data_IF_761711624376
#
_entry.id   IF_761711624376
#
_cell.length_a   1.000
_cell.length_b   1.000
_cell.length_c   1.000
_cell.angle_alpha   90.00
_cell.angle_beta   90.00
_cell.angle_gamma   90.00
#
_symmetry.space_group_name_H-M   'P 1'
#
loop_
_entity.id
_entity.type
_entity.pdbx_description
1 polymer ?
#
# COMPACT_ATOMS: atom_id res chain seq x y z
N UNK A 1 9.15 21.96 -21.01
CA UNK A 1 10.37 22.62 -22.30
C UNK A 1 9.67 23.72 -22.25
N UNK A 2 10.19 25.32 -22.58
CA UNK A 2 9.57 26.29 -22.00
C UNK A 2 9.64 26.92 -23.71
N UNK A 3 8.44 27.18 -24.23
CA UNK A 3 8.51 27.99 -25.14
C UNK A 3 7.42 29.36 -25.13
N UNK A 4 7.80 29.73 -24.33
CA UNK A 4 7.18 31.66 -23.60
C UNK A 4 8.16 32.17 -24.70
N UNK A 5 7.44 33.63 -24.93
CA UNK A 5 7.67 34.43 -26.42
C UNK A 5 8.07 33.67 -27.58
N UNK A 6 7.47 33.16 -28.34
CA UNK A 6 7.41 31.64 -29.36
C UNK A 6 7.26 32.27 -30.39
N UNK A 7 5.99 33.45 -30.47
CA UNK A 7 5.37 34.39 -31.54
C UNK A 7 6.19 35.63 -31.74
N UNK A 8 6.76 36.10 -30.74
CA UNK A 8 7.80 37.28 -30.09
C UNK A 8 8.97 37.25 -31.57
N UNK A 9 9.65 36.08 -31.05
CA UNK A 9 10.66 35.76 -31.99
C UNK A 9 10.68 35.04 -33.32
N UNK A 10 9.39 34.41 -33.51
CA UNK A 10 9.27 33.64 -35.16
C UNK A 10 8.94 35.21 -35.80
N UNK A 11 8.54 36.33 -35.35
CA UNK A 11 8.12 37.24 -35.83
C UNK A 11 9.28 38.17 -36.32
N UNK A 12 10.28 38.30 -35.03
CA UNK A 12 11.14 38.56 -35.12
C UNK A 12 12.22 38.26 -36.46
N UNK A 13 12.15 36.87 -36.35
CA UNK A 13 13.17 36.34 -37.58
C UNK A 13 12.55 36.24 -38.75
N UNK A 14 10.96 36.27 -38.70
CA UNK A 14 10.44 36.54 -40.04
C UNK A 14 10.99 38.12 -40.67
N UNK A 15 11.10 38.80 -39.89
CA UNK A 15 10.96 40.37 -40.15
C UNK A 15 12.23 40.88 -40.62
N UNK A 16 13.39 39.57 -40.04
CA UNK A 16 14.73 39.82 -40.32
C UNK A 16 15.77 39.00 -41.78
N UNK A 17 14.12 37.98 -41.90
CA UNK A 17 14.58 36.73 -43.14
C UNK A 17 14.92 37.60 -44.38
N UNK A 18 14.69 38.65 -44.74
CA UNK A 18 14.81 39.50 -46.22
C UNK A 18 15.84 40.27 -46.38
N UNK A 19 17.23 40.17 -45.09
CA UNK A 19 18.15 40.75 -44.90
C UNK A 19 19.55 39.63 -45.14
N UNK A 20 19.40 38.55 -45.16
CA UNK A 20 20.12 37.58 -45.01
C UNK A 20 20.67 37.10 -46.49
N UNK A 21 21.55 37.62 -47.03
CA UNK A 21 22.47 37.23 -48.37
C UNK A 21 23.61 36.14 -47.31
N UNK A 22 23.37 34.92 -47.72
CA UNK A 22 24.25 34.13 -47.03
C UNK A 22 24.93 33.94 -47.89
N UNK A 23 26.50 34.08 -48.05
CA UNK A 23 27.33 33.77 -48.98
C UNK A 23 27.74 32.29 -48.27
N UNK A 24 26.94 31.69 -49.23
CA UNK A 24 28.04 29.47 -49.17
C UNK A 24 29.65 29.32 -49.87
N UNK A 25 30.11 29.58 -49.28
CA UNK A 25 31.49 29.67 -50.40
C UNK A 25 33.00 29.64 -49.33
N UNK A 26 33.62 28.86 -49.10
CA UNK A 26 34.78 28.94 -48.54
C UNK A 26 36.08 30.26 -49.52
N UNK A 27 36.88 30.96 -48.99
CA UNK A 27 37.64 32.04 -49.43
C UNK A 27 38.74 31.35 -49.71
N UNK A 28 38.00 31.41 -50.93
CA UNK A 28 39.06 30.41 -52.34
C UNK A 28 38.68 30.46 -53.45
N UNK A 29 37.25 29.54 -53.58
CA UNK A 29 36.78 29.50 -55.04
C UNK A 29 36.42 31.08 -55.57
N UNK A 30 37.46 31.28 -56.72
CA UNK A 30 37.66 32.27 -57.61
C UNK A 30 36.24 32.70 -58.79
N UNK A 31 35.34 31.49 -58.49
CA UNK A 31 33.78 31.76 -59.03
C UNK A 31 32.59 31.36 -57.89
N UNK A 32 33.20 32.34 -57.09
CA UNK A 32 31.62 32.53 -56.11
C UNK A 32 30.38 31.96 -56.40
N UNK A 33 29.64 30.81 -56.85
CA UNK A 33 27.88 30.86 -57.16
C UNK A 33 27.49 31.61 -55.94
N UNK A 34 26.86 32.67 -56.32
CA UNK A 34 26.07 33.43 -55.56
C UNK A 34 24.63 32.69 -55.49
N UNK A 35 24.27 31.84 -54.60
CA UNK A 35 23.14 31.04 -54.42
C UNK A 35 22.16 32.44 -54.05
N UNK A 36 21.56 33.29 -54.61
CA UNK A 36 20.36 33.61 -54.15
C UNK A 36 19.23 32.74 -53.64
N UNK A 37 19.09 32.68 -52.06
CA UNK A 37 17.95 31.88 -52.15
C UNK A 37 16.55 32.21 -52.29
N UNK A 38 16.35 32.70 -53.26
CA UNK A 38 15.05 33.30 -53.66
C UNK A 38 13.48 32.31 -53.38
N UNK A 39 14.34 31.19 -53.38
CA UNK A 39 12.67 30.15 -53.47
C UNK A 39 13.09 29.80 -52.14
N UNK A 40 13.51 29.43 -51.05
CA UNK A 40 13.64 28.91 -49.76
C UNK A 40 11.80 29.55 -49.37
N UNK A 41 10.95 28.48 -49.68
CA UNK A 41 9.30 28.31 -49.02
C UNK A 41 9.86 28.42 -47.47
N UNK A 42 10.34 29.82 -46.69
CA UNK A 42 9.94 30.08 -45.44
C UNK A 42 8.83 29.66 -44.79
N UNK A 43 7.63 29.88 -45.46
CA UNK A 43 6.32 30.08 -45.21
C UNK A 43 6.28 28.82 -44.98
N UNK A 44 6.27 27.20 -45.39
CA UNK A 44 6.94 26.08 -45.24
C UNK A 44 7.84 25.46 -44.33
N UNK A 45 8.75 26.21 -43.90
CA UNK A 45 10.00 26.01 -42.99
C UNK A 45 8.89 26.50 -41.50
N UNK A 46 8.17 27.87 -41.59
CA UNK A 46 7.73 27.93 -40.24
C UNK A 46 6.53 27.59 -39.75
N UNK A 47 6.28 26.90 -40.85
CA UNK A 47 4.59 26.15 -40.57
C UNK A 47 5.43 24.69 -40.32
N UNK A 48 6.31 23.97 -40.42
CA UNK A 48 6.72 22.76 -40.26
C UNK A 48 7.64 23.05 -38.99
N UNK A 49 8.24 23.60 -38.54
CA UNK A 49 8.48 24.15 -37.39
C UNK A 49 7.28 24.44 -36.34
N UNK A 50 6.37 25.32 -36.58
CA UNK A 50 4.99 25.52 -35.86
C UNK A 50 4.38 24.02 -35.52
N UNK A 51 4.17 23.11 -36.26
CA UNK A 51 3.84 21.42 -36.44
C UNK A 51 4.47 20.85 -35.43
N UNK A 52 6.39 20.78 -35.42
CA UNK A 52 6.81 20.65 -34.28
C UNK A 52 7.03 20.44 -33.25
N UNK A 53 6.83 22.30 -32.92
CA UNK A 53 6.34 22.60 -31.67
C UNK A 53 4.97 22.25 -31.03
N UNK A 54 3.94 22.01 -31.52
CA UNK A 54 2.96 21.70 -31.28
C UNK A 54 2.96 19.98 -30.78
N UNK A 55 3.48 18.85 -31.72
CA UNK A 55 3.79 17.77 -30.94
C UNK A 55 4.62 17.64 -30.04
N UNK A 56 5.49 18.69 -30.08
CA UNK A 56 6.68 18.58 -28.00
C UNK A 56 6.03 19.20 -27.38
N UNK A 57 5.00 20.13 -27.49
CA UNK A 57 4.14 20.52 -26.66
C UNK A 57 2.85 19.25 -26.25
N UNK A 58 2.50 18.81 -27.07
CA UNK A 58 1.24 17.62 -26.63
C UNK A 58 1.78 16.67 -25.75
N UNK A 59 3.35 16.11 -26.13
CA UNK A 59 3.87 14.93 -25.79
C UNK A 59 3.91 15.36 -24.38
N UNK A 60 4.81 16.85 -24.00
CA UNK A 60 4.98 17.30 -22.80
C UNK A 60 3.67 17.13 -21.81
N UNK A 61 2.71 18.03 -22.09
CA UNK A 61 1.67 17.76 -21.56
C UNK A 61 1.26 16.46 -21.18
N UNK A 62 0.74 15.03 -22.35
CA UNK A 62 0.80 13.94 -21.88
C UNK A 62 1.86 13.21 -20.63
N UNK A 63 3.18 13.57 -21.23
CA UNK A 63 3.70 13.15 -19.99
C UNK A 63 3.97 13.66 -18.64
N UNK A 64 3.40 15.02 -18.53
CA UNK A 64 3.30 15.33 -17.21
C UNK A 64 2.09 14.64 -16.31
N UNK A 65 0.84 14.88 -17.28
CA UNK A 65 -0.41 14.08 -17.00
C UNK A 65 -0.17 12.87 -16.87
N UNK A 66 0.66 11.80 -17.27
CA UNK A 66 1.19 10.28 -16.86
C UNK A 66 1.77 10.30 -15.31
N UNK A 67 2.90 11.68 -15.52
CA UNK A 67 3.79 11.40 -14.13
C UNK A 67 2.38 11.75 -12.71
N UNK A 68 1.52 12.88 -13.07
CA UNK A 68 0.67 13.27 -12.09
C UNK A 68 0.21 11.86 -11.60
N UNK A 69 -0.29 11.02 -12.47
CA UNK A 69 -1.56 9.74 -12.10
C UNK A 69 -0.71 8.68 -11.55
N UNK A 70 0.76 8.81 -12.31
CA UNK A 70 1.68 7.70 -11.04
C UNK A 70 1.70 8.15 -9.93
N UNK A 71 1.95 9.43 -9.66
CA UNK A 71 1.91 9.93 -8.15
C UNK A 71 0.89 9.60 -7.46
N UNK A 72 -0.09 10.08 -7.76
CA UNK A 72 -1.49 9.76 -7.30
C UNK A 72 -1.99 8.23 -7.11
N UNK A 73 -1.13 7.21 -7.73
CA UNK A 73 -1.54 5.31 -7.74
C UNK A 73 -0.31 5.29 -6.65
N UNK A 74 1.06 5.92 -6.82
CA UNK A 74 1.31 5.58 -5.86
C UNK A 74 1.23 5.78 -4.08
N UNK A 75 0.79 7.11 -3.94
CA UNK A 75 0.15 7.44 -2.68
C UNK A 75 -1.12 6.82 -1.97
N UNK A 76 -2.01 6.18 -3.41
CA UNK A 76 -3.02 5.33 -2.87
C UNK A 76 -2.54 3.93 -2.57
N UNK A 77 -1.79 3.33 -3.17
CA UNK A 77 -0.65 2.13 -2.75
C UNK A 77 -0.06 2.54 -1.35
N UNK A 78 0.19 3.62 -1.45
CA UNK A 78 0.84 3.68 0.54
C UNK A 78 -0.19 4.02 1.43
N UNK A 79 -1.37 4.31 1.09
CA UNK A 79 -2.37 4.67 1.92
C UNK A 79 -2.91 2.27 2.33
N UNK A 80 -3.25 2.45 1.21
CA UNK A 80 -3.89 0.79 1.01
C UNK A 80 -3.11 -0.31 2.08
N UNK A 81 -1.40 -0.18 1.55
CA UNK A 81 -0.79 -1.03 2.77
C UNK A 81 -0.22 -0.61 3.79
N UNK A 82 -0.59 0.78 4.50
CA UNK A 82 -0.69 1.39 5.87
C UNK A 82 -2.22 0.63 6.61
N UNK A 83 -3.65 0.63 5.80
CA UNK A 83 -4.51 0.06 5.92
C UNK A 83 -4.26 -1.46 6.36
N UNK A 84 -3.65 -2.13 5.69
CA UNK A 84 -3.53 -3.29 5.63
C UNK A 84 -2.76 -3.78 6.73
N UNK A 85 -1.95 -3.67 6.68
CA UNK A 85 -0.98 -3.49 7.90
C UNK A 85 -1.66 -3.38 9.43
N UNK A 86 -2.22 -2.56 9.11
CA UNK A 86 -3.54 -2.62 10.50
C UNK A 86 -4.10 -3.41 10.76
N UNK A 87 -5.04 -3.80 9.62
CA UNK A 87 -5.60 -4.96 9.75
C UNK A 87 -5.04 -6.24 9.43
N UNK A 88 -4.42 -6.11 9.38
CA UNK A 88 -3.47 -7.94 9.81
C UNK A 88 -3.17 -7.62 11.32
N UNK A 89 -2.61 -6.80 11.75
CA UNK A 89 -2.32 -6.65 13.43
C UNK A 89 -3.43 -6.37 14.08
N UNK A 90 -4.73 -6.25 13.62
CA UNK A 90 -6.08 -6.39 14.26
C UNK A 90 -6.29 -8.22 14.26
N UNK A 91 -6.41 -8.41 13.31
CA UNK A 91 -6.64 -9.99 13.15
C UNK A 91 -5.79 -10.90 13.84
N UNK A 92 -4.55 -10.48 14.21
CA UNK A 92 -3.30 -11.32 14.88
C UNK A 92 -3.48 -11.56 16.35
N UNK A 93 -4.15 -10.45 17.00
CA UNK A 93 -4.60 -9.75 18.11
C UNK A 93 -5.59 -10.71 18.52
N UNK A 94 -7.02 -10.61 17.14
CA UNK A 94 -8.31 -11.65 17.27
C UNK A 94 -7.63 -13.32 17.54
N UNK A 95 -7.06 -13.61 16.86
CA UNK A 95 -6.28 -14.90 16.68
C UNK A 95 -5.95 -15.08 17.86
N UNK A 96 -4.62 -13.96 18.87
CA UNK A 96 -4.00 -14.57 20.00
C UNK A 96 -5.06 -14.62 20.89
N UNK A 97 -6.25 -13.78 20.96
CA UNK A 97 -7.24 -13.85 22.21
C UNK A 97 -8.31 -15.22 22.07
N UNK A 98 -8.41 -15.75 21.12
CA UNK A 98 -9.68 -16.61 20.87
C UNK A 98 -8.40 -17.82 21.08
N UNK A 99 -7.50 -17.99 20.52
CA UNK A 99 -6.32 -19.07 21.31
C UNK A 99 -6.29 -19.20 22.67
N UNK A 100 -6.25 -18.02 23.62
CA UNK A 100 -5.69 -18.18 25.04
C UNK A 100 -7.32 -17.96 25.74
N UNK A 101 -8.28 -17.78 24.97
CA UNK A 101 -9.44 -18.08 25.77
C UNK A 101 -9.77 -19.71 25.66
N UNK A 102 -9.47 -20.51 24.41
CA UNK A 102 -9.51 -21.27 23.87
C UNK A 102 -8.82 -22.34 24.80
N UNK A 103 -7.87 -21.71 24.66
CA UNK A 103 -6.69 -22.63 25.89
C UNK A 103 -7.08 -22.85 27.35
N UNK A 104 -7.59 -21.39 28.04
CA UNK A 104 -8.14 -21.16 29.70
C UNK A 104 -9.22 -22.21 29.61
N UNK A 105 -10.55 -21.91 28.43
CA UNK A 105 -11.43 -22.96 28.84
C UNK A 105 -10.95 -24.80 28.65
N UNK A 106 -9.91 -25.43 28.13
CA UNK A 106 -9.64 -26.16 27.98
C UNK A 106 -9.32 -26.68 29.98
N UNK A 107 -8.36 -25.84 29.55
CA UNK A 107 -7.73 -26.10 31.40
C UNK A 107 -8.32 -25.83 32.41
N UNK A 108 -9.43 -25.00 32.37
CA UNK A 108 -10.74 -24.65 33.13
C UNK A 108 -11.46 -26.28 33.29
N UNK A 109 -11.89 -26.94 32.20
CA UNK A 109 -12.13 -28.10 31.95
C UNK A 109 -11.43 -29.08 32.57
N UNK A 110 -9.82 -29.18 32.18
CA UNK A 110 -9.13 -30.13 32.89
C UNK A 110 -8.94 -29.65 34.75
N UNK A 111 -9.11 -29.30 35.24
CA UNK A 111 -9.04 -28.68 36.77
C UNK A 111 -10.84 -29.41 37.19
N UNK A 112 -11.57 -29.19 36.53
CA UNK A 112 -13.41 -29.57 36.69
C UNK A 112 -13.37 -30.82 36.99
N UNK A 113 -12.63 -31.58 35.62
CA UNK A 113 -12.47 -33.31 35.30
C UNK A 113 -11.53 -33.80 36.89
N UNK A 114 -10.73 -33.65 36.98
CA UNK A 114 -9.54 -33.85 38.41
C UNK A 114 -10.51 -33.54 39.59
N UNK A 115 -11.28 -32.08 39.39
CA UNK A 115 -12.01 -32.33 41.15
C UNK A 115 -13.13 -33.39 41.46
N UNK A 116 -13.71 -33.43 40.15
CA UNK A 116 -15.02 -34.59 40.41
C UNK A 116 -14.38 -35.84 40.36
N UNK A 117 -13.29 -36.42 39.46
CA UNK A 117 -12.55 -37.57 39.85
C UNK A 117 -12.09 -37.44 42.07
N UNK A 118 -11.45 -36.59 41.91
CA UNK A 118 -11.10 -36.61 43.82
C UNK A 118 -12.66 -36.62 44.43
N UNK A 119 -13.46 -35.96 44.39
CA UNK A 119 -14.87 -36.21 44.84
C UNK A 119 -15.33 -38.02 44.73
N UNK A 120 -15.57 -38.45 43.61
CA UNK A 120 -15.67 -39.84 43.39
C UNK A 120 -14.76 -40.46 44.34
N UNK A 121 -14.05 -40.45 44.51
CA UNK A 121 -12.81 -40.92 45.33
C UNK A 121 -12.71 -40.64 47.17
N UNK A 122 -13.14 -39.59 47.73
CA UNK A 122 -13.99 -39.57 48.86
C UNK A 122 -15.23 -40.39 49.04
N UNK A 123 -16.22 -40.47 47.79
CA UNK A 123 -17.54 -40.56 47.87
C UNK A 123 -17.21 -42.36 48.64
N UNK A 124 -16.49 -42.92 47.43
CA UNK A 124 -15.40 -44.77 47.28
C UNK A 124 -15.01 -44.56 48.72
N UNK A 125 -14.26 -43.77 49.46
CA UNK A 125 -13.74 -43.78 50.75
C UNK A 125 -14.84 -43.83 51.60
N UNK A 126 -15.97 -43.02 51.92
CA UNK A 126 -17.07 -42.57 52.63
C UNK A 126 -18.07 -43.79 52.25
N UNK A 127 -17.88 -44.65 51.42
CA UNK A 127 -18.63 -46.16 51.40
C UNK A 127 -17.82 -47.39 51.84
N UNK A 128 -16.97 -47.32 52.25
CA UNK A 128 -16.09 -48.44 52.89
C UNK A 128 -16.05 -48.14 54.36
N UNK A 129 -15.88 -46.93 54.46
CA UNK A 129 -15.37 -46.65 55.77
C UNK A 129 -16.77 -47.62 56.93
N UNK A 130 -16.18 -47.83 57.96
CA UNK A 130 -17.27 -48.36 59.11
C UNK A 130 -17.41 -47.73 60.42
N UNK A 131 -16.96 -46.39 60.05
CA UNK A 131 -17.09 -45.45 61.13
C UNK A 131 -17.43 -44.18 60.58
N UNK A 132 -18.88 -43.79 61.11
CA UNK A 132 -19.84 -42.85 60.66
C UNK A 132 -19.37 -41.32 61.02
N UNK A 133 -18.43 -41.24 61.82
CA UNK A 133 -17.41 -39.67 62.12
C UNK A 133 -16.78 -39.59 60.58
N UNK A 134 -16.14 -41.18 60.16
CA UNK A 134 -15.29 -40.80 58.72
C UNK A 134 -16.00 -40.93 57.33
N UNK A 135 -17.16 -41.65 57.71
CA UNK A 135 -17.75 -41.19 56.75
C UNK A 135 -18.68 -39.81 56.27
N UNK A 136 -18.86 -39.06 57.45
CA UNK A 136 -19.43 -37.46 57.31
C UNK A 136 -18.21 -36.48 56.86
N UNK A 137 -17.07 -36.96 57.48
CA UNK A 137 -15.78 -36.11 57.21
C UNK A 137 -15.38 -36.00 55.07
N UNK A 138 -15.41 -37.75 54.82
CA UNK A 138 -15.31 -37.13 53.61
C UNK A 138 -16.77 -37.06 52.30
N UNK A 139 -17.98 -37.52 53.31
CA UNK A 139 -18.81 -36.78 52.38
C UNK A 139 -18.74 -35.52 52.26
N UNK A 140 -18.16 -34.72 53.27
CA UNK A 140 -18.14 -33.29 53.67
C UNK A 140 -17.58 -32.62 52.48
N UNK A 141 -15.70 -33.43 52.20
CA UNK A 141 -14.95 -33.49 51.13
C UNK A 141 -15.70 -33.63 49.61
N UNK A 142 -16.09 -34.74 49.61
CA UNK A 142 -16.65 -34.53 48.51
C UNK A 142 -17.78 -33.53 47.77
N UNK A 143 -18.45 -33.05 48.89
CA UNK A 143 -19.46 -31.75 48.42
C UNK A 143 -18.81 -30.97 48.34
N UNK A 144 -17.56 -31.02 48.96
CA UNK A 144 -16.16 -28.93 48.65
C UNK A 144 -15.86 -29.03 47.29
N UNK A 145 -15.33 -30.42 46.68
CA UNK A 145 -14.65 -30.41 45.26
C UNK A 145 -15.76 -30.63 44.66
N UNK A 146 -16.86 -30.70 44.58
CA UNK A 146 -18.25 -30.45 43.93
C UNK A 146 -18.42 -28.69 43.47
N UNK A 147 -18.70 -28.34 44.56
CA UNK A 147 -18.91 -27.05 44.70
C UNK A 147 -17.96 -26.22 44.06
N UNK A 148 -16.44 -26.43 44.48
CA UNK A 148 -15.25 -25.64 43.30
C UNK A 148 -15.30 -25.78 41.82
N UNK A 149 -16.00 -27.05 41.50
CA UNK A 149 -15.51 -27.54 40.56
C UNK A 149 -16.98 -27.13 39.45
N UNK A 150 -18.22 -26.59 40.66
CA UNK A 150 -19.53 -25.87 39.68
C UNK A 150 -19.02 -24.61 40.04
N UNK A 151 -17.98 -23.78 40.46
CA UNK A 151 -17.54 -22.60 40.05
C UNK A 151 -16.78 -22.03 39.05
N UNK A 152 -16.12 -23.30 39.08
CA UNK A 152 -15.57 -23.06 37.38
C UNK A 152 -15.60 -23.01 36.56
N UNK A 153 -17.42 -23.55 36.38
CA UNK A 153 -18.33 -23.60 35.33
C UNK A 153 -19.07 -22.38 35.10
N UNK A 154 -19.18 -21.18 35.70
CA UNK A 154 -19.72 -20.04 35.77
C UNK A 154 -19.00 -19.20 35.25
#
# INVERSE_FOLDING_TARGET
MNFDNWKERIEEIKNNVHRMNCTIGSEGDREGYYYELIDTDYEWLFSFIEVQRKLIESFGRVTEGMTEDYQMLNERYDNLNKEYTKFKADVDKLYKYAHLSAKKSIEDKEKVINLLDTADDELQYASTTGDDSNREHYIKNAMRFIRESAELLK
#
